data_IF_353959704619
#
_entry.id   IF_353959704619
#
_cell.length_a   1.000
_cell.length_b   1.000
_cell.length_c   1.000
_cell.angle_alpha   90.00
_cell.angle_beta   90.00
_cell.angle_gamma   90.00
#
_symmetry.space_group_name_H-M   'P 1'
#
loop_
_entity.id
_entity.type
_entity.pdbx_description
1 polymer ?
#
# COMPACT_ATOMS: atom_id res chain seq x y z
N UNK A 1 34.10 -32.33 -39.98
CA UNK A 1 33.48 -32.77 -39.56
C UNK A 1 33.08 -33.55 -38.10
N UNK A 2 34.00 -32.92 -36.54
CA UNK A 2 33.80 -33.47 -35.84
C UNK A 2 33.65 -32.22 -34.57
N UNK A 3 34.20 -31.29 -34.50
CA UNK A 3 34.11 -30.23 -33.28
C UNK A 3 33.09 -28.96 -33.59
N UNK A 4 31.48 -29.36 -34.50
CA UNK A 4 30.94 -28.26 -33.98
C UNK A 4 29.21 -29.34 -33.59
N UNK A 5 29.41 -30.10 -33.21
CA UNK A 5 28.46 -30.79 -32.76
C UNK A 5 28.55 -30.90 -30.91
N UNK A 6 29.62 -31.07 -30.56
CA UNK A 6 29.55 -31.38 -29.13
C UNK A 6 29.35 -30.39 -28.18
N UNK A 7 29.34 -29.34 -28.84
CA UNK A 7 28.64 -27.57 -27.97
C UNK A 7 27.41 -27.59 -27.67
N UNK A 8 26.89 -28.61 -27.79
CA UNK A 8 25.02 -28.22 -27.86
C UNK A 8 24.23 -29.20 -26.58
N UNK A 9 24.96 -29.91 -25.72
CA UNK A 9 24.43 -30.72 -24.84
C UNK A 9 24.39 -29.78 -23.62
N UNK A 10 25.64 -29.19 -23.06
CA UNK A 10 25.88 -28.79 -21.76
C UNK A 10 25.16 -27.27 -21.86
N UNK A 11 23.81 -27.66 -21.05
CA UNK A 11 23.12 -26.23 -20.59
C UNK A 11 22.02 -25.80 -20.61
N UNK A 12 21.18 -27.25 -20.43
CA UNK A 12 19.84 -26.46 -20.29
C UNK A 12 19.91 -25.53 -19.05
N UNK A 13 19.73 -24.57 -19.01
CA UNK A 13 19.14 -23.61 -18.07
C UNK A 13 17.93 -22.97 -18.46
N UNK A 14 16.48 -23.85 -18.60
CA UNK A 14 14.92 -23.82 -18.36
C UNK A 14 15.07 -22.46 -17.69
N UNK A 15 13.87 -21.25 -18.06
CA UNK A 15 13.15 -20.66 -18.22
C UNK A 15 12.93 -19.42 -18.83
N UNK A 16 12.07 -19.05 -19.65
CA UNK A 16 11.86 -18.37 -20.39
C UNK A 16 11.50 -16.75 -19.72
N UNK A 17 12.31 -15.75 -20.84
CA UNK A 17 11.69 -14.54 -20.32
C UNK A 17 10.22 -14.39 -20.88
N UNK A 18 9.02 -14.28 -19.90
CA UNK A 18 8.07 -12.58 -20.44
C UNK A 18 7.25 -12.98 -19.63
N UNK A 19 6.99 -11.84 -18.94
CA UNK A 19 5.50 -11.60 -18.71
C UNK A 19 5.27 -11.74 -17.07
N UNK A 20 5.60 -10.96 -16.23
CA UNK A 20 4.59 -10.16 -15.38
C UNK A 20 5.34 -8.40 -15.28
N UNK A 21 4.88 -7.83 -16.07
CA UNK A 21 4.49 -6.61 -15.20
C UNK A 21 3.83 -6.65 -13.77
N UNK A 22 4.98 -7.29 -12.82
CA UNK A 22 4.77 -6.92 -11.50
C UNK A 22 5.12 -5.82 -11.02
N UNK A 23 3.15 -5.07 -10.91
CA UNK A 23 3.26 -4.26 -10.29
C UNK A 23 4.73 -3.85 -9.06
N UNK A 24 5.19 -3.18 -9.66
CA UNK A 24 5.84 -2.02 -8.15
C UNK A 24 4.34 -1.97 -6.97
N UNK A 25 3.49 -3.00 -7.16
CA UNK A 25 3.20 -2.99 -5.36
C UNK A 25 4.45 -2.32 -4.62
N UNK A 26 4.65 -1.56 -3.95
CA UNK A 26 5.30 -1.60 -3.23
C UNK A 26 4.94 -2.71 -2.04
N UNK A 27 5.98 -3.71 -2.38
CA UNK A 27 6.14 -5.17 -1.57
C UNK A 27 5.60 -4.86 0.13
N UNK A 28 4.78 -5.64 0.35
CA UNK A 28 4.74 -5.25 2.31
C UNK A 28 5.93 -6.32 2.47
N UNK A 29 7.61 -5.41 2.26
CA UNK A 29 8.68 -6.13 2.33
C UNK A 29 8.96 -5.79 3.49
N UNK A 30 8.30 -6.77 4.53
CA UNK A 30 9.18 -7.13 5.60
C UNK A 30 10.37 -7.93 5.15
N UNK A 31 11.15 -7.24 4.86
CA UNK A 31 12.31 -8.00 4.50
C UNK A 31 12.79 -8.31 6.03
N UNK A 32 13.57 -9.58 6.47
CA UNK A 32 14.28 -9.78 7.36
C UNK A 32 14.89 -8.88 8.46
N UNK A 33 14.74 -8.51 9.52
CA UNK A 33 15.82 -7.72 10.44
C UNK A 33 16.26 -6.30 9.88
N UNK A 34 15.62 -5.85 8.80
CA UNK A 34 15.83 -3.98 8.14
C UNK A 34 15.02 -3.44 9.22
N UNK A 35 15.70 -2.16 9.31
CA UNK A 35 15.06 -1.10 10.66
C UNK A 35 13.65 -0.51 9.75
N UNK A 36 12.92 -0.30 10.34
CA UNK A 36 11.29 0.51 9.59
C UNK A 36 11.79 1.79 8.81
N UNK A 37 11.40 1.53 7.65
CA UNK A 37 11.47 2.46 6.07
C UNK A 37 11.51 3.97 6.97
N UNK A 38 12.34 4.69 6.97
CA UNK A 38 12.43 5.88 7.49
C UNK A 38 12.70 7.44 6.20
N UNK A 39 11.20 7.13 5.85
CA UNK A 39 10.88 8.33 4.71
C UNK A 39 9.37 8.22 4.58
N UNK A 40 8.80 9.10 5.06
CA UNK A 40 7.71 10.01 4.86
C UNK A 40 6.39 9.17 4.65
N UNK A 41 6.25 7.88 4.51
CA UNK A 41 5.23 7.44 4.57
C UNK A 41 4.81 7.35 6.43
N UNK A 42 3.57 7.74 6.57
CA UNK A 42 2.90 7.41 7.89
C UNK A 42 3.75 6.14 8.78
N UNK A 43 4.18 6.18 9.43
CA UNK A 43 5.06 5.10 10.06
C UNK A 43 3.29 4.21 10.79
N UNK A 44 3.32 2.93 9.76
CA UNK A 44 2.46 1.92 10.54
C UNK A 44 1.86 1.74 11.77
N UNK A 45 0.82 1.96 12.20
CA UNK A 45 0.61 1.56 13.27
C UNK A 45 1.51 0.27 14.17
N UNK A 46 2.02 -0.93 13.21
CA UNK A 46 2.85 -1.89 13.69
C UNK A 46 4.32 -1.38 13.02
N UNK A 47 4.86 -1.11 14.78
CA UNK A 47 6.13 -0.76 14.89
C UNK A 47 6.86 -2.16 15.33
N UNK A 48 8.46 -2.52 14.52
CA UNK A 48 8.80 -4.23 15.19
C UNK A 48 9.53 -4.29 16.67
N UNK A 49 10.19 -4.87 16.90
CA UNK A 49 10.94 -4.81 18.64
C UNK A 49 11.19 -3.15 18.51
N UNK A 50 11.46 -3.20 20.19
CA UNK A 50 11.82 -1.56 20.58
C UNK A 50 12.82 -1.27 19.86
N UNK A 51 14.10 -1.87 19.43
CA UNK A 51 15.04 -1.63 18.39
C UNK A 51 14.96 -1.40 16.71
N UNK A 52 13.41 -1.62 16.85
CA UNK A 52 13.10 -0.54 15.81
C UNK A 52 13.15 -1.86 14.22
N UNK A 53 13.92 -3.16 14.91
CA UNK A 53 14.07 -4.44 13.72
C UNK A 53 12.86 -5.12 13.66
N UNK A 54 12.42 -5.87 12.76
CA UNK A 54 11.53 -6.77 12.36
C UNK A 54 12.28 -8.46 12.07
N UNK A 55 12.21 -9.68 13.56
CA UNK A 55 12.64 -10.86 14.10
C UNK A 55 12.20 -11.87 12.68
N UNK A 56 11.79 -11.06 11.68
CA UNK A 56 11.02 -12.69 10.74
C UNK A 56 11.89 -13.62 10.64
N UNK A 57 12.68 -14.10 11.16
CA UNK A 57 13.16 -15.17 10.65
C UNK A 57 13.12 -16.56 11.75
N UNK A 58 12.27 -15.78 12.99
CA UNK A 58 11.82 -16.80 14.10
C UNK A 58 10.22 -16.48 13.74
N UNK A 59 9.83 -17.71 14.41
CA UNK A 59 8.44 -17.89 14.74
C UNK A 59 8.03 -16.68 15.74
N UNK A 60 6.88 -15.84 15.54
CA UNK A 60 6.36 -14.75 16.82
C UNK A 60 5.51 -15.51 17.98
N UNK A 61 5.69 -15.18 19.64
CA UNK A 61 5.02 -16.03 19.98
C UNK A 61 3.52 -14.92 20.25
N UNK A 62 2.70 -15.83 20.50
CA UNK A 62 0.92 -14.95 20.97
C UNK A 62 1.29 -13.96 21.53
N UNK A 63 2.34 -13.79 22.99
CA UNK A 63 2.48 -12.67 23.37
C UNK A 63 3.04 -11.43 22.91
N UNK A 64 4.07 -12.42 22.10
CA UNK A 64 5.21 -10.95 21.46
C UNK A 64 4.00 -10.07 20.31
N UNK A 65 2.97 -11.12 19.75
CA UNK A 65 2.13 -9.95 18.69
C UNK A 65 1.22 -9.44 19.65
N UNK A 66 0.63 -10.29 20.67
CA UNK A 66 -0.63 -9.23 21.70
C UNK A 66 0.26 -7.95 22.50
N UNK A 67 1.21 -7.73 22.67
CA UNK A 67 2.09 -6.67 22.65
C UNK A 67 2.71 -5.60 21.82
N UNK A 68 2.22 -6.26 20.47
CA UNK A 68 2.80 -5.41 19.08
C UNK A 68 1.37 -4.86 19.10
N UNK A 69 0.77 -5.62 18.98
CA UNK A 69 -1.14 -5.06 18.90
C UNK A 69 -1.82 -4.21 19.43
N UNK A 70 -1.33 -4.32 21.09
CA UNK A 70 -1.56 -3.64 21.66
C UNK A 70 -1.02 -1.72 21.60
N UNK A 71 0.29 -1.91 21.71
CA UNK A 71 1.45 -0.91 21.05
C UNK A 71 0.57 0.08 19.72
N UNK A 72 0.11 -0.60 19.18
CA UNK A 72 -0.71 -0.59 17.65
C UNK A 72 -1.73 0.33 17.81
N UNK A 73 -2.74 -0.08 18.97
CA UNK A 73 -4.00 0.29 19.34
C UNK A 73 -3.46 1.30 19.83
N UNK A 74 -2.93 1.56 20.76
CA UNK A 74 -2.47 2.74 21.42
C UNK A 74 -1.98 4.06 20.37
N UNK A 75 -1.29 3.72 19.16
CA UNK A 75 -0.53 4.60 18.51
C UNK A 75 -2.12 5.19 17.41
N UNK A 76 -2.71 4.23 17.47
CA UNK A 76 -3.98 4.17 16.47
C UNK A 76 -4.98 5.12 17.18
N UNK A 77 -5.33 5.42 18.43
CA UNK A 77 -5.68 6.14 19.46
C UNK A 77 -5.20 7.85 19.93
N UNK A 78 -3.77 7.50 19.54
CA UNK A 78 -3.26 9.17 19.62
C UNK A 78 -3.04 9.91 18.00
N UNK A 79 -3.13 8.98 16.57
CA UNK A 79 -3.54 9.02 15.78
C UNK A 79 -5.12 9.99 15.06
N UNK A 80 -6.15 9.70 15.97
CA UNK A 80 -6.92 10.23 15.57
C UNK A 80 -7.04 11.16 16.63
N UNK A 81 -6.45 12.44 16.37
CA UNK A 81 -6.48 13.59 16.86
C UNK A 81 -8.40 14.15 16.67
N UNK A 82 -8.81 14.45 17.89
CA UNK A 82 -10.16 15.29 17.62
C UNK A 82 -11.11 14.16 16.76
N UNK A 83 -11.53 13.64 17.50
CA UNK A 83 -13.04 12.87 16.88
C UNK A 83 -13.91 14.06 16.46
N UNK A 84 -13.74 15.28 17.02
CA UNK A 84 -14.40 16.13 16.61
C UNK A 84 -14.59 16.78 15.07
N UNK A 85 -13.65 16.76 14.46
CA UNK A 85 -13.29 16.61 13.25
C UNK A 85 -13.44 15.35 11.99
N UNK A 86 -14.13 14.43 12.70
CA UNK A 86 -14.44 13.21 12.07
C UNK A 86 -16.05 13.76 10.88
N UNK A 87 -15.73 13.81 9.46
CA UNK A 87 -16.80 14.10 8.61
C UNK A 87 -18.34 13.17 9.06
N UNK A 88 -19.02 14.25 9.66
CA UNK A 88 -20.58 14.02 10.11
C UNK A 88 -21.51 13.50 9.00
N UNK A 89 -22.70 12.75 9.29
CA UNK A 89 -23.59 12.38 8.31
C UNK A 89 -23.65 13.65 7.45
N UNK A 90 -24.32 14.51 8.06
CA UNK A 90 -24.95 15.55 7.81
C UNK A 90 -23.56 16.46 6.92
N UNK A 91 -22.42 16.64 7.06
CA UNK A 91 -21.18 16.98 6.11
C UNK A 91 -21.33 16.45 4.86
N UNK A 92 -21.57 14.48 4.69
CA UNK A 92 -21.17 14.09 3.79
C UNK A 92 -23.08 14.07 2.99
N UNK A 93 -24.06 14.56 3.69
CA UNK A 93 -25.42 14.49 2.55
C UNK A 93 -25.16 16.16 1.57
N UNK A 94 -24.05 16.71 2.17
CA UNK A 94 -23.97 18.64 1.95
C UNK A 94 -22.88 18.33 0.80
N UNK A 95 -22.32 17.34 0.79
CA UNK A 95 -21.34 17.17 -0.22
C UNK A 95 -21.90 16.77 -1.48
N UNK A 96 -22.73 15.35 -1.21
CA UNK A 96 -23.80 14.74 -1.94
C UNK A 96 -24.25 16.01 -3.09
N UNK A 97 -24.90 16.82 -2.10
CA UNK A 97 -25.82 18.15 -2.93
C UNK A 97 -24.95 18.62 -3.54
N UNK A 98 -23.67 19.03 -2.96
CA UNK A 98 -23.04 20.30 -4.21
C UNK A 98 -22.69 19.35 -5.52
N UNK A 99 -22.14 18.32 -5.12
CA UNK A 99 -21.75 17.02 -6.03
C UNK A 99 -22.72 17.29 -7.37
N UNK A 100 -23.74 17.23 -6.66
CA UNK A 100 -25.43 17.07 -8.16
C UNK A 100 -25.49 18.50 -8.34
N UNK A 101 -25.70 19.59 -7.56
CA UNK A 101 -25.78 21.13 -8.20
C UNK A 101 -24.87 21.32 -9.20
N UNK A 102 -23.33 21.31 -9.39
CA UNK A 102 -22.22 21.32 -9.63
C UNK A 102 -22.33 20.39 -11.31
N UNK A 103 -22.42 19.00 -10.61
CA UNK A 103 -22.79 18.46 -12.22
C UNK A 103 -23.93 18.76 -13.21
N UNK A 104 -25.21 19.33 -12.58
CA UNK A 104 -26.67 19.90 -13.23
C UNK A 104 -25.71 21.34 -14.26
N UNK A 105 -24.96 21.81 -13.17
CA UNK A 105 -24.57 23.22 -13.98
C UNK A 105 -23.27 23.02 -15.23
N UNK A 106 -22.48 22.04 -15.58
CA UNK A 106 -21.69 21.71 -15.85
C UNK A 106 -22.61 20.90 -17.55
N UNK A 107 -23.63 20.47 -16.99
CA UNK A 107 -24.83 20.02 -18.72
C UNK A 107 -24.94 21.43 -19.14
N UNK A 108 -25.82 22.33 -18.12
CA UNK A 108 -25.96 23.40 -18.86
C UNK A 108 -25.04 23.96 -18.88
N UNK A 109 -23.76 24.51 -18.84
CA UNK A 109 -22.86 24.74 -19.57
C UNK A 109 -22.52 24.52 -20.74
N UNK A 110 -22.13 23.16 -20.92
CA UNK A 110 -22.11 22.32 -21.98
C UNK A 110 -23.34 22.28 -23.16
N UNK A 111 -24.03 22.65 -22.58
CA UNK A 111 -25.20 23.02 -23.44
C UNK A 111 -25.39 24.58 -24.34
N UNK A 112 -24.99 25.48 -23.48
CA UNK A 112 -24.74 26.64 -24.21
C UNK A 112 -23.69 26.89 -25.21
N UNK A 113 -22.91 26.21 -25.10
CA UNK A 113 -21.34 25.75 -25.63
C UNK A 113 -21.64 25.55 -27.29
N UNK A 114 -22.59 23.96 -27.02
CA UNK A 114 -22.84 23.39 -28.05
C UNK A 114 -23.55 24.12 -28.98
N UNK A 115 -24.44 25.09 -28.52
CA UNK A 115 -25.69 25.93 -29.14
C UNK A 115 -25.30 27.56 -29.92
N UNK A 116 -23.68 27.70 -29.78
CA UNK A 116 -22.65 28.48 -30.44
C UNK A 116 -21.65 28.06 -31.65
#
# INVERSE_FOLDING_TARGET
MSKLIKTLIKGAIATPLIAASVYTSSALAQTPNTPAPSNNAQPGCLSGYPDGTFRGDRPVTRYEFAAGLNACLERVNQLIPNRENLATRAEFEALIQRQRELNAEIRELNGRVSDE
#
